data_IF_366870641292
#
_entry.id   IF_366870641292
#
_cell.length_a   1.000
_cell.length_b   1.000
_cell.length_c   1.000
_cell.angle_alpha   90.00
_cell.angle_beta   90.00
_cell.angle_gamma   90.00
#
_symmetry.space_group_name_H-M   'P 1'
#
loop_
_entity.id
_entity.type
_entity.pdbx_description
1 polymer ?
#
# COMPACT_ATOMS: atom_id res chain seq x y z
N UNK A 1 -9.43 13.51 16.65
CA UNK A 1 -9.18 12.89 15.63
C UNK A 1 -8.00 11.63 15.87
N UNK A 2 -8.83 10.82 14.44
CA UNK A 2 -8.79 9.19 14.25
C UNK A 2 -7.07 9.16 14.28
N UNK A 3 -6.83 7.96 14.98
CA UNK A 3 -4.78 7.77 14.81
C UNK A 3 -4.79 7.37 13.40
N UNK A 4 -3.75 7.77 12.90
CA UNK A 4 -3.05 7.82 11.37
C UNK A 4 -3.71 6.16 11.36
N UNK A 5 -3.32 5.73 10.04
CA UNK A 5 -3.58 4.42 9.60
C UNK A 5 -1.94 4.43 8.60
N UNK A 6 -2.12 2.84 8.22
CA UNK A 6 -1.61 2.39 7.22
C UNK A 6 -2.38 2.34 5.89
N UNK A 7 -2.47 2.65 4.64
CA UNK A 7 -3.36 2.21 3.66
C UNK A 7 -2.28 1.58 2.59
N UNK A 8 -2.92 0.01 2.04
CA UNK A 8 -2.37 -0.85 0.93
C UNK A 8 -3.17 -0.09 0.11
N UNK A 9 -2.64 0.23 -1.34
CA UNK A 9 -3.08 0.54 -1.98
C UNK A 9 -2.71 -0.43 -3.47
N UNK A 10 -3.46 -1.10 -3.84
CA UNK A 10 -3.36 -1.91 -5.24
C UNK A 10 -4.00 -2.18 -6.13
N UNK A 11 -3.77 -2.43 -7.21
CA UNK A 11 -4.16 -2.35 -8.87
C UNK A 11 -5.48 -2.89 -8.56
N UNK A 12 -6.39 -2.04 -9.27
CA UNK A 12 -7.90 -2.64 -9.06
C UNK A 12 -8.31 -4.10 -9.76
N UNK A 13 -7.54 -4.14 -10.37
CA UNK A 13 -7.62 -5.85 -10.97
C UNK A 13 -7.55 -6.59 -10.25
N UNK A 14 -6.37 -6.48 -8.92
CA UNK A 14 -6.24 -7.48 -8.07
C UNK A 14 -7.59 -6.88 -6.74
N UNK A 15 -8.18 -6.17 -6.66
CA UNK A 15 -9.60 -6.22 -6.06
C UNK A 15 -10.53 -6.65 -6.72
N UNK A 16 -10.35 -6.57 -7.87
CA UNK A 16 -11.93 -7.36 -8.84
C UNK A 16 -11.89 -8.42 -8.92
N UNK A 17 -10.68 -9.40 -8.41
CA UNK A 17 -9.87 -10.91 -8.40
C UNK A 17 -9.62 -11.38 -9.89
N UNK A 18 -9.17 -10.00 -10.82
CA UNK A 18 -8.78 -10.56 -12.31
C UNK A 18 -7.62 -11.17 -12.14
N UNK A 19 -6.29 -10.60 -10.91
CA UNK A 19 -5.58 -11.46 -10.25
C UNK A 19 -5.54 -11.03 -8.93
N UNK A 20 -4.57 -12.40 -8.75
CA UNK A 20 -4.77 -12.91 -7.10
C UNK A 20 -3.86 -11.68 -6.19
N UNK A 21 -4.54 -11.22 -5.03
CA UNK A 21 -3.73 -10.64 -4.48
C UNK A 21 -2.27 -11.41 -3.62
N UNK A 22 -0.96 -11.30 -4.11
CA UNK A 22 -0.25 -11.63 -3.55
C UNK A 22 -0.18 -11.75 -1.69
N UNK A 23 0.25 -12.88 -1.35
CA UNK A 23 0.19 -13.39 0.07
C UNK A 23 0.93 -12.53 0.78
N UNK A 24 1.82 -11.93 0.21
CA UNK A 24 2.64 -10.85 0.59
C UNK A 24 1.73 -9.81 1.54
N UNK A 25 0.39 -9.46 0.89
CA UNK A 25 -0.41 -8.19 1.44
C UNK A 25 -0.96 -8.81 2.30
N UNK A 26 -1.50 -10.10 2.50
CA UNK A 26 -2.24 -10.35 3.39
C UNK A 26 -0.92 -10.44 4.98
N UNK A 27 0.30 -10.61 4.88
CA UNK A 27 1.01 -11.18 6.26
C UNK A 27 1.71 -9.86 6.03
N UNK A 28 1.59 -9.17 5.57
CA UNK A 28 1.83 -7.50 5.76
C UNK A 28 0.97 -6.97 6.74
N UNK A 29 -0.47 -6.69 6.06
CA UNK A 29 -1.73 -6.80 6.99
C UNK A 29 -1.78 -7.12 8.46
N UNK A 30 -1.51 -8.68 8.24
CA UNK A 30 -2.04 -9.34 9.47
C UNK A 30 -0.96 -9.00 10.83
N UNK A 31 0.52 -8.81 10.33
CA UNK A 31 1.76 -8.28 11.08
C UNK A 31 1.68 -6.83 11.38
N UNK A 32 1.03 -6.04 10.58
CA UNK A 32 0.78 -4.73 11.34
C UNK A 32 -0.81 -4.61 12.33
N UNK A 33 -1.73 -5.31 11.94
CA UNK A 33 -3.09 -5.36 12.94
C UNK A 33 -2.50 -6.01 13.83
N UNK A 34 -1.86 -7.17 14.30
CA UNK A 34 -1.01 -7.83 15.29
C UNK A 34 -0.42 -6.89 16.09
N UNK A 35 0.28 -5.36 15.12
CA UNK A 35 1.00 -4.47 16.55
C UNK A 35 -0.23 -3.49 17.08
N UNK A 36 -1.48 -3.79 16.58
CA UNK A 36 -2.64 -2.89 17.11
C UNK A 36 -2.32 -1.33 15.59
N UNK A 37 -1.99 -2.01 14.94
CA UNK A 37 -2.32 -0.90 13.88
C UNK A 37 -3.23 -0.81 13.26
N UNK A 38 -3.99 0.44 12.20
CA UNK A 38 -5.13 0.08 12.07
C UNK A 38 -4.49 -0.07 10.02
N UNK A 39 -4.87 -0.84 9.52
CA UNK A 39 -4.40 -1.18 8.14
C UNK A 39 -5.66 -0.49 7.52
N UNK A 40 -6.14 -0.30 6.00
CA UNK A 40 -6.91 -0.20 4.99
C UNK A 40 -6.18 -0.05 3.72
N UNK A 41 -7.26 -1.16 3.01
CA UNK A 41 -6.50 -1.69 1.57
C UNK A 41 -7.54 -0.92 0.56
N UNK A 42 -7.24 -0.47 -0.61
CA UNK A 42 -7.74 0.40 -1.35
C UNK A 42 -7.42 0.11 -2.76
N UNK A 43 -8.11 0.05 -3.66
CA UNK A 43 -7.93 0.23 -5.40
C UNK A 43 -6.55 1.66 -4.94
N UNK A 44 -5.65 1.55 -6.01
CA UNK A 44 -4.54 2.62 -6.50
C UNK A 44 -5.78 3.40 -7.74
N UNK A 45 -6.17 4.52 -7.14
CA UNK A 45 -6.05 5.71 -7.69
C UNK A 45 -5.17 6.70 -8.00
N UNK A 46 -4.78 7.12 -9.27
CA UNK A 46 -3.29 7.17 -9.27
C UNK A 46 -3.55 8.90 -9.76
N UNK A 47 -4.60 9.14 -10.46
CA UNK A 47 -4.87 10.34 -10.68
C UNK A 47 -5.44 10.95 -9.23
N UNK A 48 -4.56 12.60 -8.86
CA UNK A 48 -4.55 13.23 -8.11
C UNK A 48 -4.15 12.52 -6.60
N UNK A 49 -3.30 11.13 -6.75
CA UNK A 49 -3.11 10.59 -5.38
C UNK A 49 -1.92 10.99 -4.45
N UNK A 50 -1.07 12.11 -5.25
CA UNK A 50 -0.25 12.74 -4.64
C UNK A 50 -1.33 13.96 -3.39
N UNK A 51 -2.08 14.90 -4.24
CA UNK A 51 -3.11 15.56 -3.57
C UNK A 51 -3.75 15.37 -2.66
N UNK A 52 -4.45 13.79 -3.23
CA UNK A 52 -4.99 13.32 -1.93
C UNK A 52 -4.38 13.20 -0.60
N UNK A 53 -3.58 12.43 -0.92
CA UNK A 53 -2.53 11.78 0.21
C UNK A 53 -1.97 13.48 1.11
N UNK A 54 -1.51 14.07 0.58
CA UNK A 54 -1.71 15.64 1.35
C UNK A 54 -2.57 16.08 1.78
N UNK A 55 -3.48 15.73 2.24
CA UNK A 55 -4.80 15.74 2.57
C UNK A 55 -4.87 15.05 4.19
N UNK A 56 -4.47 13.99 4.18
CA UNK A 56 -4.44 13.23 5.47
C UNK A 56 -3.06 13.03 6.11
N UNK A 57 -3.12 11.93 7.31
CA UNK A 57 -1.99 11.84 8.06
C UNK A 57 -1.62 10.49 8.32
N UNK A 58 -2.21 9.41 6.95
CA UNK A 58 -1.97 8.22 7.16
C UNK A 58 -0.41 7.86 6.28
N UNK A 59 0.17 6.59 6.68
CA UNK A 59 0.94 6.48 5.94
C UNK A 59 0.49 5.17 4.65
N UNK A 60 0.69 5.01 3.41
CA UNK A 60 0.52 4.93 2.13
C UNK A 60 1.41 3.84 1.83
N UNK A 61 1.27 2.64 1.38
CA UNK A 61 2.08 1.72 0.71
C UNK A 61 1.51 0.94 -0.70
N UNK A 62 2.13 1.93 -1.69
CA UNK A 62 1.92 1.57 -3.11
C UNK A 62 2.72 0.44 -3.83
N UNK A 63 1.25 -0.72 -4.25
CA UNK A 63 1.78 -1.74 -5.19
C UNK A 63 2.21 -1.52 -6.28
N UNK A 64 3.17 -1.56 -7.01
CA UNK A 64 3.55 -1.10 -8.45
C UNK A 64 3.41 0.83 -8.68
N UNK A 65 4.03 1.27 -7.47
CA UNK A 65 4.25 2.71 -7.24
C UNK A 65 4.87 3.46 -7.78
N UNK A 66 5.28 4.85 -8.22
CA UNK A 66 6.24 5.13 -8.71
C UNK A 66 6.27 7.09 -7.87
N UNK A 67 5.66 6.72 -7.07
CA UNK A 67 5.11 8.27 -6.36
C UNK A 67 6.26 8.62 -4.93
N UNK A 68 6.78 10.16 -5.36
CA UNK A 68 7.29 10.62 -4.36
C UNK A 68 6.68 11.22 -2.93
N UNK A 69 6.78 10.45 -2.00
CA UNK A 69 6.46 11.66 -0.83
C UNK A 69 6.26 11.25 0.69
N UNK A 70 6.77 11.72 1.92
CA UNK A 70 7.55 11.56 2.68
C UNK A 70 6.75 10.08 3.55
N UNK A 71 5.52 10.21 3.24
CA UNK A 71 4.37 9.10 3.74
C UNK A 71 4.19 7.92 3.24
N UNK A 72 4.61 7.62 1.61
CA UNK A 72 4.66 6.73 0.81
C UNK A 72 5.99 6.01 0.56
N UNK A 73 5.54 4.69 0.23
CA UNK A 73 6.32 3.25 0.19
C UNK A 73 6.36 2.81 -0.39
N UNK A 74 6.90 2.68 -2.22
CA UNK A 74 6.17 2.28 -3.59
C UNK A 74 6.98 0.80 -2.98
N UNK A 75 5.75 -0.54 -3.29
CA UNK A 75 6.35 -1.53 -3.24
C UNK A 75 6.59 -2.71 -4.87
N UNK A 76 7.27 -3.58 -5.15
CA UNK A 76 6.91 -4.46 -6.07
C UNK A 76 7.64 -5.73 -5.43
N UNK A 77 7.40 -6.91 -6.44
CA UNK A 77 7.89 -7.91 -6.17
C UNK A 77 9.59 -7.78 -6.98
N UNK A 78 10.78 -7.47 -6.58
CA UNK A 78 12.04 -7.99 -7.14
C UNK A 78 12.24 -8.98 -8.35
N UNK A 79 12.60 -8.53 -9.57
CA UNK A 79 12.45 -9.39 -10.64
C UNK A 79 13.35 -11.02 -10.19
N UNK A 80 14.93 -10.22 -10.01
CA UNK A 80 16.13 -10.64 -9.98
C UNK A 80 16.17 -11.95 -8.94
N UNK A 81 15.22 -11.15 -7.41
CA UNK A 81 15.75 -12.11 -6.15
C UNK A 81 13.92 -11.78 -5.54
N UNK A 82 13.69 -13.09 -5.19
CA UNK A 82 12.24 -13.26 -5.29
C UNK A 82 11.69 -12.76 -3.83
N UNK A 83 12.61 -11.39 -3.63
CA UNK A 83 11.66 -11.10 -2.33
C UNK A 83 11.06 -9.44 -2.37
N UNK A 84 10.12 -8.86 -2.08
CA UNK A 84 9.33 -7.68 -1.48
C UNK A 84 9.80 -6.46 -1.03
N UNK A 85 10.35 -5.39 -1.90
CA UNK A 85 10.87 -4.18 -0.79
C UNK A 85 9.75 -3.18 -0.77
N UNK A 86 9.80 -1.74 0.15
CA UNK A 86 9.80 -1.00 0.52
C UNK A 86 10.43 -0.09 0.02
N UNK A 87 10.51 1.12 -1.26
CA UNK A 87 10.77 1.95 -1.61
C UNK A 87 9.94 3.92 -0.97
N UNK A 88 10.85 4.72 -0.82
CA UNK A 88 10.03 6.05 0.13
C UNK A 88 10.20 7.01 -1.23
#
# INVERSE_FOLDING_TARGET
MSRPAVVIHLPVACLLGQEHVAPYFHKLRDGLEARRIRVEIEALERDGFIDRIGRDENFHIVNHGDFRHPRVLNTASAYIAPFWYLDP
#
